data_IF_203415245883
#
_entry.id   IF_203415245883
#
_cell.length_a   1.000
_cell.length_b   1.000
_cell.length_c   1.000
_cell.angle_alpha   90.00
_cell.angle_beta   90.00
_cell.angle_gamma   90.00
#
_symmetry.space_group_name_H-M   'P 1'
#
loop_
_entity.id
_entity.type
_entity.pdbx_description
1 polymer ?
#
# COMPACT_ATOMS: atom_id res chain seq x y z
N UNK A 1 92.38 14.14 -21.38
CA UNK A 1 93.56 13.98 -21.11
C UNK A 1 92.90 12.65 -20.11
N UNK A 2 93.49 11.58 -20.26
CA UNK A 2 93.59 10.32 -19.31
C UNK A 2 92.19 9.40 -18.67
N UNK A 3 92.02 8.14 -18.25
CA UNK A 3 90.80 6.99 -18.32
C UNK A 3 91.37 6.70 -16.65
N UNK A 4 90.17 6.21 -16.20
CA UNK A 4 90.17 5.19 -15.25
C UNK A 4 90.48 5.19 -13.79
N UNK A 5 89.82 4.81 -13.02
CA UNK A 5 89.55 3.45 -12.66
C UNK A 5 87.87 3.28 -11.39
N UNK A 6 87.53 2.59 -11.57
CA UNK A 6 86.21 1.68 -11.68
C UNK A 6 86.24 0.63 -10.13
N UNK A 7 85.76 1.19 -8.88
CA UNK A 7 85.02 -0.37 -8.53
C UNK A 7 84.03 -0.02 -7.87
N UNK A 8 82.56 -0.19 -7.92
CA UNK A 8 81.33 -0.69 -7.59
C UNK A 8 81.43 -1.85 -6.26
N UNK A 9 80.59 -0.58 -5.76
CA UNK A 9 80.30 -1.00 -3.89
C UNK A 9 78.58 -1.97 -4.46
N UNK A 10 78.64 -3.38 -4.60
CA UNK A 10 77.44 -3.97 -4.86
C UNK A 10 76.64 -3.79 -3.36
N UNK A 11 75.48 -2.89 -3.50
CA UNK A 11 74.55 -3.03 -2.26
C UNK A 11 73.89 -4.63 -2.77
N UNK A 12 73.69 -4.91 -1.14
CA UNK A 12 72.70 -6.12 -1.16
C UNK A 12 71.69 -5.85 0.22
N UNK A 13 70.47 -4.97 -0.57
CA UNK A 13 69.30 -4.34 0.49
C UNK A 13 68.75 -5.20 -0.34
N UNK A 14 68.14 -6.45 0.64
CA UNK A 14 67.37 -7.53 0.27
C UNK A 14 65.86 -6.19 -0.16
N UNK A 15 65.13 -6.41 -1.11
CA UNK A 15 63.96 -5.94 -1.46
C UNK A 15 63.67 -6.90 -1.13
N UNK A 16 62.15 -6.95 0.48
CA UNK A 16 60.95 -7.49 0.41
C UNK A 16 59.95 -6.74 -0.60
N UNK A 17 59.17 -7.23 -1.84
CA UNK A 17 58.20 -6.56 -2.47
C UNK A 17 57.18 -5.48 -1.89
N UNK A 18 56.32 -4.71 -2.75
CA UNK A 18 55.84 -3.48 -2.04
C UNK A 18 53.92 -3.54 -1.76
N UNK A 19 54.07 -5.14 -1.93
CA UNK A 19 52.80 -5.87 -2.14
C UNK A 19 52.17 -6.36 -1.05
N UNK A 20 52.66 -6.23 0.33
CA UNK A 20 51.78 -6.81 1.39
C UNK A 20 51.52 -5.67 2.59
N UNK A 21 50.83 -4.92 2.33
CA UNK A 21 50.42 -3.26 2.95
C UNK A 21 48.98 -3.14 2.82
N UNK A 22 48.15 -3.85 2.27
CA UNK A 22 47.03 -3.38 2.12
C UNK A 22 45.95 -4.49 2.65
N UNK A 23 46.50 -5.31 3.23
CA UNK A 23 45.70 -6.46 4.69
C UNK A 23 46.08 -6.45 5.92
N UNK A 24 46.13 -5.22 6.42
CA UNK A 24 45.68 -5.64 7.58
C UNK A 24 45.01 -4.27 8.35
N UNK A 25 43.54 -3.93 7.99
CA UNK A 25 42.89 -3.12 8.38
C UNK A 25 41.15 -4.03 9.46
N UNK A 26 41.37 -4.69 10.28
CA UNK A 26 40.32 -5.33 11.03
C UNK A 26 41.01 -5.57 12.12
N UNK A 27 40.50 -4.31 13.50
CA UNK A 27 40.12 -4.89 14.83
C UNK A 27 39.84 -3.59 15.39
N UNK A 28 39.12 -2.76 15.20
CA UNK A 28 38.41 -1.56 16.17
C UNK A 28 36.97 -1.90 16.33
N UNK A 29 36.62 -2.78 17.55
CA UNK A 29 35.41 -2.50 18.13
C UNK A 29 34.52 -1.39 18.35
N UNK A 30 34.04 -0.96 17.06
CA UNK A 30 32.94 0.00 17.24
C UNK A 30 31.52 -0.72 17.88
N UNK A 31 31.34 -0.60 19.00
CA UNK A 31 30.09 -0.92 19.40
C UNK A 31 28.70 -0.51 19.78
N UNK A 32 28.79 -0.04 18.57
CA UNK A 32 27.34 0.18 18.15
C UNK A 32 26.24 -0.52 18.31
N UNK A 33 25.70 -0.32 19.28
CA UNK A 33 24.65 -1.55 19.32
C UNK A 33 23.53 -1.14 18.43
N UNK A 34 23.64 -1.35 17.28
CA UNK A 34 22.59 -1.54 16.41
C UNK A 34 21.12 -2.06 17.08
N UNK A 35 20.27 -1.01 17.63
CA UNK A 35 18.75 -1.22 17.78
C UNK A 35 18.66 -1.78 16.30
N UNK A 36 18.60 -3.14 16.14
CA UNK A 36 17.70 -3.84 14.83
C UNK A 36 16.18 -2.70 14.88
N UNK A 37 16.29 -1.54 13.84
CA UNK A 37 15.12 -1.10 13.60
C UNK A 37 14.49 -2.50 12.94
N UNK A 38 13.47 -3.05 13.34
CA UNK A 38 12.60 -3.98 12.02
C UNK A 38 12.49 -3.26 11.00
N UNK A 39 13.26 -3.63 10.22
CA UNK A 39 12.90 -3.25 8.75
C UNK A 39 11.66 -3.45 8.16
N UNK A 40 10.87 -2.45 7.75
CA UNK A 40 9.92 -2.30 7.73
C UNK A 40 9.29 -3.46 6.50
N UNK A 41 8.62 -4.42 6.20
CA UNK A 41 7.99 -5.57 5.88
C UNK A 41 7.98 -4.65 4.00
N UNK A 42 8.42 -5.42 3.28
CA UNK A 42 8.13 -4.84 1.86
C UNK A 42 6.79 -4.38 1.48
N UNK A 43 5.98 -5.35 1.57
CA UNK A 43 4.67 -5.19 1.73
C UNK A 43 3.84 -4.34 2.33
N UNK A 44 4.33 -3.83 3.63
CA UNK A 44 4.42 -2.13 3.90
C UNK A 44 4.58 -1.28 3.58
N UNK A 45 5.91 -1.20 2.91
CA UNK A 45 6.48 0.25 2.48
C UNK A 45 5.46 0.42 0.97
N UNK A 46 5.39 -0.72 0.41
CA UNK A 46 4.45 -1.06 -0.98
C UNK A 46 3.43 -0.22 -0.71
N UNK A 47 2.54 -0.45 0.38
CA UNK A 47 1.01 0.08 0.61
C UNK A 47 1.38 1.06 0.92
N UNK A 48 2.20 2.28 2.17
CA UNK A 48 2.45 3.24 2.48
C UNK A 48 2.58 4.19 0.95
N UNK A 49 3.54 3.66 0.42
CA UNK A 49 3.90 4.56 -0.88
C UNK A 49 2.69 4.98 -1.99
N UNK A 50 2.07 3.62 -1.98
CA UNK A 50 0.48 3.51 -2.64
C UNK A 50 -0.32 4.46 -2.21
N UNK A 51 -0.40 4.57 -0.84
CA UNK A 51 -1.85 5.19 -0.11
C UNK A 51 -1.15 6.72 -0.24
N UNK A 52 0.13 7.21 -0.24
CA UNK A 52 1.10 8.50 -0.54
C UNK A 52 0.13 9.34 -2.03
N UNK A 53 0.95 8.53 -2.94
CA UNK A 53 0.29 8.75 -4.00
C UNK A 53 -1.43 8.78 -4.66
N UNK A 54 -1.88 8.17 -3.63
CA UNK A 54 -3.32 7.91 -3.58
C UNK A 54 -3.91 9.43 -2.97
N UNK A 55 -3.35 9.76 -1.87
CA UNK A 55 -3.35 11.09 -1.19
C UNK A 55 -3.26 12.55 -2.37
N UNK A 56 -2.14 11.91 -2.82
CA UNK A 56 -1.96 13.20 -4.06
C UNK A 56 -2.55 13.52 -5.53
N UNK A 57 -3.43 12.48 -5.21
CA UNK A 57 -4.43 12.38 -6.59
C UNK A 57 -3.33 11.54 -7.89
N UNK A 58 -2.37 10.65 -7.82
CA UNK A 58 -1.33 10.45 -8.73
C UNK A 58 -1.69 9.01 -9.08
N UNK A 59 -3.36 8.90 -9.01
CA UNK A 59 -3.73 7.53 -9.61
C UNK A 59 -3.24 6.99 -10.72
N UNK A 60 -2.57 7.15 -11.59
CA UNK A 60 -2.02 6.72 -12.91
C UNK A 60 -0.87 5.62 -12.38
N UNK A 61 -0.09 6.40 -11.57
CA UNK A 61 1.31 6.55 -10.57
C UNK A 61 0.86 5.09 -9.46
N UNK A 62 0.11 5.68 -8.37
CA UNK A 62 -0.63 4.48 -7.84
C UNK A 62 -0.79 2.77 -8.39
N UNK A 63 -1.58 3.02 -9.72
CA UNK A 63 -1.72 2.00 -10.72
C UNK A 63 -0.84 1.15 -10.91
N UNK A 64 0.02 1.79 -11.67
CA UNK A 64 1.53 1.64 -12.05
C UNK A 64 2.38 1.05 -10.77
N UNK A 65 2.20 1.41 -10.08
CA UNK A 65 3.34 0.56 -8.79
C UNK A 65 2.75 -0.41 -8.34
N UNK A 66 1.13 -1.19 -8.30
CA UNK A 66 0.89 -1.86 -7.93
C UNK A 66 0.84 -3.20 -8.78
N UNK A 67 0.29 -2.25 -10.09
CA UNK A 67 0.21 -3.80 -11.83
C UNK A 67 1.74 -4.17 -11.50
N UNK A 68 2.93 -3.04 -11.49
CA UNK A 68 4.75 -3.26 -11.59
C UNK A 68 4.62 -4.69 -10.43
N UNK A 69 4.08 -4.64 -9.29
CA UNK A 69 4.16 -5.28 -8.44
C UNK A 69 3.43 -6.85 -8.37
N UNK A 70 2.59 -6.86 -8.97
CA UNK A 70 1.80 -7.87 -9.59
C UNK A 70 2.12 -9.11 -10.55
N UNK A 71 3.27 -8.36 -11.23
CA UNK A 71 4.27 -8.49 -12.47
C UNK A 71 5.19 -9.66 -11.94
N UNK A 72 5.76 -9.42 -10.54
CA UNK A 72 6.57 -9.55 -9.78
C UNK A 72 6.74 -10.72 -8.89
N UNK A 73 5.24 -11.68 -8.95
CA UNK A 73 4.80 -12.42 -8.11
C UNK A 73 5.42 -13.34 -7.42
N UNK A 74 7.24 -13.70 -7.43
CA UNK A 74 7.73 -14.45 -7.12
C UNK A 74 8.13 -14.69 -5.85
N UNK A 75 7.90 -13.13 -5.17
CA UNK A 75 8.44 -12.20 -4.26
C UNK A 75 7.60 -12.42 -2.85
N UNK A 76 6.36 -13.25 -2.45
CA UNK A 76 5.54 -12.79 -1.40
C UNK A 76 5.23 -14.07 -1.43
N UNK A 77 5.14 -14.76 -0.03
CA UNK A 77 4.60 -15.78 0.45
C UNK A 77 3.27 -15.51 0.68
N UNK A 78 2.87 -14.49 0.86
CA UNK A 78 1.06 -14.16 1.15
C UNK A 78 0.30 -14.32 -0.32
N UNK A 79 -0.74 -15.75 -0.02
CA UNK A 79 -1.74 -15.37 -1.05
C UNK A 79 -3.00 -14.34 -1.00
N UNK A 80 -3.14 -13.89 0.18
CA UNK A 80 -3.94 -12.40 0.05
C UNK A 80 -3.10 -11.23 -0.67
N UNK A 81 -1.96 -10.92 -0.39
CA UNK A 81 -1.06 -9.80 -1.08
C UNK A 81 -1.64 -9.55 -2.42
N UNK A 82 -1.73 -11.10 -3.24
CA UNK A 82 -2.16 -10.64 -4.91
C UNK A 82 -3.67 -10.22 -4.95
N UNK A 83 -4.30 -10.36 -4.46
CA UNK A 83 -6.03 -10.20 -3.63
C UNK A 83 -5.84 -8.53 -3.45
N UNK A 84 -4.87 -7.95 -2.56
CA UNK A 84 -4.69 -7.18 -2.22
C UNK A 84 -4.77 -5.91 -3.16
N UNK A 85 -3.66 -6.44 -4.15
CA UNK A 85 -2.99 -5.54 -5.26
C UNK A 85 -4.14 -5.37 -6.55
N UNK A 86 -4.41 -6.47 -6.68
CA UNK A 86 -5.52 -6.77 -7.60
C UNK A 86 -6.92 -5.35 -7.10
N UNK A 87 -6.97 -5.51 -5.71
CA UNK A 87 -8.12 -4.29 -5.37
C UNK A 87 -7.88 -3.01 -5.72
N UNK A 88 -6.44 -2.73 -4.98
CA UNK A 88 -5.88 -1.68 -5.12
C UNK A 88 -5.65 -0.90 -6.51
N UNK A 89 -5.43 -2.13 -7.71
CA UNK A 89 -5.56 -1.30 -9.40
C UNK A 89 -6.68 -1.28 -9.46
N UNK A 90 -7.89 -1.61 -9.11
CA UNK A 90 -9.24 -0.98 -9.03
C UNK A 90 -9.48 -0.05 -8.36
N UNK A 91 -9.22 0.24 -7.41
CA UNK A 91 -9.60 1.39 -6.36
C UNK A 91 -8.85 2.77 -6.85
N UNK A 92 -7.42 2.57 -7.72
CA UNK A 92 -6.98 3.91 -8.22
C UNK A 92 -7.82 4.44 -9.75
N UNK A 93 -8.38 3.44 -10.12
CA UNK A 93 -9.15 3.64 -11.63
C UNK A 93 -10.61 3.91 -10.75
N UNK A 94 -10.69 3.61 -9.89
CA UNK A 94 -12.28 4.18 -9.16
C UNK A 94 -12.20 5.76 -8.56
N UNK A 95 -11.26 5.94 -8.18
CA UNK A 95 -10.59 6.95 -7.68
C UNK A 95 -10.39 8.39 -8.40
N UNK A 96 -9.96 7.40 -9.46
CA UNK A 96 -9.48 9.00 -10.72
C UNK A 96 -11.23 8.98 -11.21
N UNK A 97 -11.69 8.23 -11.58
CA UNK A 97 -13.03 8.18 -11.64
C UNK A 97 -13.83 9.35 -11.10
N UNK A 98 -13.73 9.14 -9.75
CA UNK A 98 -14.31 9.83 -8.89
C UNK A 98 -14.44 11.33 -9.16
N UNK A 99 -12.62 11.26 -8.40
CA UNK A 99 -12.36 12.72 -8.35
C UNK A 99 -12.52 13.83 -9.67
N UNK A 100 -12.73 12.83 -10.94
CA UNK A 100 -13.32 14.24 -12.17
C UNK A 100 -14.26 14.01 -12.38
N UNK A 101 -15.53 13.26 -11.26
CA UNK A 101 -17.05 13.71 -11.71
C UNK A 101 -18.21 13.01 -12.84
N UNK A 102 -17.02 12.17 -13.47
CA UNK A 102 -17.59 11.67 -14.40
C UNK A 102 -18.69 10.91 -14.51
N UNK A 103 -19.34 10.57 -13.12
CA UNK A 103 -20.42 9.62 -12.71
C UNK A 103 -21.75 10.90 -13.11
N UNK A 104 -21.65 12.20 -12.72
CA UNK A 104 -22.50 12.96 -12.43
C UNK A 104 -22.50 13.55 -14.20
N UNK A 105 -21.93 13.18 -15.18
CA UNK A 105 -22.12 13.77 -16.66
C UNK A 105 -23.34 13.41 -17.14
N UNK A 106 -24.38 14.12 -17.20
CA UNK A 106 -25.59 14.20 -17.94
C UNK A 106 -25.77 13.69 -19.07
N UNK A 107 -25.63 12.36 -19.10
CA UNK A 107 -25.70 11.73 -20.90
C UNK A 107 -27.30 11.86 -21.39
N UNK A 108 -27.38 13.09 -21.98
CA UNK A 108 -28.64 13.12 -23.15
C UNK A 108 -28.55 12.02 -24.14
N UNK A 109 -27.73 11.38 -24.13
CA UNK A 109 -27.70 9.85 -24.93
C UNK A 109 -27.28 8.07 -24.24
N UNK A 110 -27.62 8.53 -22.66
CA UNK A 110 -27.36 7.47 -21.98
C UNK A 110 -28.03 5.99 -22.39
N UNK A 111 -29.12 6.07 -22.53
CA UNK A 111 -30.19 5.09 -23.06
C UNK A 111 -28.83 3.94 -23.86
N UNK A 112 -28.08 4.53 -24.82
CA UNK A 112 -27.50 3.46 -26.17
C UNK A 112 -26.18 2.97 -25.30
N UNK A 113 -25.75 3.87 -24.79
CA UNK A 113 -24.40 3.13 -24.08
C UNK A 113 -24.62 2.86 -22.50
N UNK A 114 -24.99 1.80 -21.65
CA UNK A 114 -25.33 1.38 -20.67
C UNK A 114 -23.82 1.41 -20.27
N UNK A 115 -23.59 2.58 -19.85
CA UNK A 115 -21.67 2.19 -19.04
C UNK A 115 -21.83 1.23 -17.72
N UNK A 116 -21.53 0.39 -17.99
CA UNK A 116 -21.45 -1.07 -16.96
C UNK A 116 -20.80 -1.04 -15.82
N UNK A 117 -19.67 0.03 -16.06
CA UNK A 117 -18.31 0.35 -14.68
C UNK A 117 -18.24 1.88 -14.63
N UNK A 118 -19.13 2.15 -13.75
CA UNK A 118 -19.25 3.47 -13.03
C UNK A 118 -18.45 3.52 -11.95
N UNK A 119 -17.67 4.45 -11.78
CA UNK A 119 -16.92 4.48 -10.27
C UNK A 119 -17.65 4.03 -8.71
N UNK A 120 -19.40 4.18 -9.03
CA UNK A 120 -20.17 3.53 -7.77
C UNK A 120 -19.95 1.56 -7.88
N UNK A 121 -20.08 1.50 -9.16
CA UNK A 121 -19.53 -0.27 -9.13
C UNK A 121 -18.71 -0.76 -9.00
N UNK A 122 -17.42 -0.60 -9.32
CA UNK A 122 -16.22 -0.37 -8.86
C UNK A 122 -16.04 -0.06 -7.08
N UNK A 123 -16.50 0.53 -7.13
CA UNK A 123 -16.81 0.81 -5.37
C UNK A 123 -17.61 -0.40 -4.64
N UNK A 124 -18.30 -0.34 -5.12
CA UNK A 124 -19.68 -2.11 -4.78
C UNK A 124 -18.63 -2.94 -4.35
N UNK A 125 -18.19 -3.51 -5.74
CA UNK A 125 -17.16 -4.71 -5.86
C UNK A 125 -15.90 -4.61 -4.92
N UNK A 126 -15.20 -3.72 -4.66
CA UNK A 126 -14.36 -3.63 -3.94
C UNK A 126 -14.66 -3.53 -2.46
N UNK A 127 -15.97 -3.24 -2.27
CA UNK A 127 -16.39 -3.36 -0.71
C UNK A 127 -16.54 -4.79 -0.25
N UNK A 128 -17.29 -5.35 -1.20
CA UNK A 128 -17.37 -7.12 -1.07
C UNK A 128 -16.23 -7.52 -0.92
N UNK A 129 -15.23 -7.20 -2.05
CA UNK A 129 -13.63 -7.79 -1.77
C UNK A 129 -12.95 -7.65 -0.33
N UNK A 130 -12.67 -6.57 -0.17
CA UNK A 130 -12.49 -5.99 0.78
C UNK A 130 -13.07 -6.59 2.69
N UNK A 131 -14.30 -6.76 2.09
CA UNK A 131 -15.26 -7.78 3.43
C UNK A 131 -14.48 -9.06 3.31
N UNK A 132 -14.62 -9.60 2.07
CA UNK A 132 -14.14 -10.63 2.18
C UNK A 132 -12.67 -10.76 2.95
N UNK A 133 -11.76 -10.13 2.50
CA UNK A 133 -10.61 -10.49 2.85
C UNK A 133 -10.19 -9.92 4.36
N UNK A 134 -11.46 -8.80 5.00
CA UNK A 134 -11.12 -9.49 6.38
C UNK A 134 -11.76 -10.45 7.37
N UNK A 135 -12.43 -11.16 6.25
CA UNK A 135 -13.10 -12.29 6.98
C UNK A 135 -12.41 -13.65 6.37
N UNK A 136 -10.78 -13.80 5.86
CA UNK A 136 -10.64 -14.77 5.88
C UNK A 136 -9.73 -15.05 7.26
N UNK A 137 -9.66 -14.81 8.17
CA UNK A 137 -9.04 -15.50 9.18
C UNK A 137 -9.53 -16.88 9.54
N UNK A 138 -8.96 -17.51 9.99
CA UNK A 138 -8.75 -18.97 10.17
C UNK A 138 -9.90 -19.20 11.22
N UNK A 139 -11.39 -19.47 10.99
CA UNK A 139 -12.15 -19.91 11.55
C UNK A 139 -11.79 -21.18 12.62
N UNK A 140 -11.75 -20.91 13.87
CA UNK A 140 -11.43 -21.68 15.03
C UNK A 140 -12.21 -23.22 14.94
N UNK A 141 -12.17 -24.31 14.14
CA UNK A 141 -12.71 -25.24 14.02
C UNK A 141 -12.74 -25.12 15.46
N UNK A 142 -14.02 -24.75 16.06
CA UNK A 142 -14.62 -25.76 17.22
C UNK A 142 -14.82 -27.30 17.37
N UNK A 143 -14.00 -27.77 17.63
CA UNK A 143 -14.74 -29.52 18.32
C UNK A 143 -14.72 -30.25 17.14
N UNK A 144 -13.46 -30.60 16.80
CA UNK A 144 -13.49 -32.08 16.74
C UNK A 144 -11.47 -32.94 16.66
N UNK A 145 -11.70 -33.18 18.24
CA UNK A 145 -10.32 -34.26 18.22
C UNK A 145 -9.05 -33.46 17.65
N UNK A 146 -7.88 -33.10 17.97
CA UNK A 146 -6.96 -33.48 17.42
C UNK A 146 -5.68 -33.05 18.88
N UNK A 147 -5.37 -34.14 18.92
CA UNK A 147 -4.40 -34.53 20.31
C UNK A 147 -3.29 -33.37 20.33
N UNK A 148 -3.24 -32.83 21.86
CA UNK A 148 -2.03 -31.92 22.52
C UNK A 148 -1.00 -32.31 21.82
N UNK A 149 -0.19 -32.67 21.00
CA UNK A 149 0.98 -32.72 20.61
C UNK A 149 1.76 -31.38 19.53
N UNK A 150 1.92 -30.35 19.59
CA UNK A 150 2.69 -29.69 18.89
C UNK A 150 3.60 -28.73 19.76
N UNK A 151 4.45 -29.72 20.12
CA UNK A 151 6.06 -28.85 20.64
C UNK A 151 5.95 -28.34 18.81
N UNK A 152 6.74 -26.98 19.07
CA UNK A 152 7.96 -26.75 17.90
C UNK A 152 6.90 -26.64 16.71
N UNK A 153 6.55 -25.47 16.78
CA UNK A 153 5.97 -24.50 14.65
C UNK A 153 6.43 -22.86 15.06
N UNK A 154 7.20 -22.50 14.47
CA UNK A 154 7.39 -21.19 14.41
C UNK A 154 6.04 -20.56 13.77
N UNK A 155 5.78 -19.49 13.95
CA UNK A 155 4.84 -18.77 13.25
C UNK A 155 5.34 -18.65 12.22
N UNK A 156 5.43 -19.05 11.09
CA UNK A 156 5.82 -18.46 9.57
C UNK A 156 5.46 -16.84 9.16
N UNK A 157 6.49 -16.22 8.76
CA UNK A 157 6.39 -14.58 8.75
C UNK A 157 5.73 -14.59 7.73
N UNK A 158 4.51 -15.67 6.84
CA UNK A 158 3.83 -15.02 6.41
C UNK A 158 2.40 -14.95 7.14
N UNK A 159 2.03 -15.73 8.14
CA UNK A 159 0.75 -15.68 8.74
C UNK A 159 0.57 -14.43 9.74
N UNK A 160 1.93 -13.28 9.94
CA UNK A 160 1.77 -12.13 10.34
C UNK A 160 1.53 -10.82 9.42
N UNK A 161 2.17 -11.30 8.10
CA UNK A 161 1.39 -10.29 7.20
C UNK A 161 0.07 -10.47 6.42
N UNK A 162 -0.67 -11.83 6.92
CA UNK A 162 -2.11 -12.30 6.12
C UNK A 162 -3.02 -11.33 7.45
N UNK A 163 -2.33 -11.40 9.07
CA UNK A 163 -3.19 -10.90 9.75
C UNK A 163 -3.41 -9.70 9.48
N UNK A 164 -2.02 -8.86 9.53
CA UNK A 164 -1.96 -7.56 9.19
C UNK A 164 -3.05 -7.00 7.65
N UNK A 165 -3.18 -7.91 6.33
CA UNK A 165 -3.82 -7.40 5.19
C UNK A 165 -5.33 -7.82 5.56
N UNK A 166 -5.39 -8.45 6.65
CA UNK A 166 -7.10 -8.70 6.78
C UNK A 166 -7.60 -6.92 7.89
N UNK A 167 -6.35 -6.26 8.63
CA UNK A 167 -6.76 -5.54 9.27
C UNK A 167 -7.07 -4.26 8.68
N UNK A 168 -5.96 -4.32 7.30
CA UNK A 168 -6.29 -3.22 6.61
C UNK A 168 -7.35 -3.36 5.50
N UNK A 169 -7.32 -4.57 5.04
CA UNK A 169 -8.63 -4.89 3.95
C UNK A 169 -9.70 -4.21 4.88
N UNK A 170 -10.06 -4.94 6.28
CA UNK A 170 -11.07 -4.19 7.02
C UNK A 170 -11.26 -2.70 6.94
N UNK A 171 -10.22 -1.53 7.40
CA UNK A 171 -10.22 -0.18 7.07
C UNK A 171 -10.89 -0.09 5.91
N UNK A 172 -10.13 -0.85 4.37
CA UNK A 172 -10.32 -0.22 3.26
C UNK A 172 -11.98 -0.35 3.03
N UNK A 173 -12.69 -1.37 3.63
CA UNK A 173 -13.73 -1.49 3.27
C UNK A 173 -14.94 -0.30 3.35
N UNK A 174 -14.79 0.48 5.00
CA UNK A 174 -15.29 1.57 5.16
C UNK A 174 -14.42 2.72 4.55
N UNK A 175 -13.62 2.91 3.96
CA UNK A 175 -13.26 3.57 2.90
C UNK A 175 -14.49 3.72 1.84
N UNK A 176 -14.37 2.98 0.82
CA UNK A 176 -15.10 2.56 -0.31
C UNK A 176 -16.27 2.10 -0.21
N UNK A 177 -16.91 2.37 1.19
CA UNK A 177 -18.19 2.63 1.61
C UNK A 177 -18.74 3.86 2.06
N UNK A 178 -17.89 4.93 2.34
CA UNK A 178 -17.23 6.42 2.55
C UNK A 178 -17.90 6.88 0.93
N UNK A 179 -17.03 6.33 -0.06
CA UNK A 179 -17.22 7.00 -1.42
C UNK A 179 -18.13 6.74 -1.90
N UNK A 180 -19.23 5.31 -1.75
CA UNK A 180 -19.78 5.23 -2.09
C UNK A 180 -21.28 6.49 -1.22
N UNK A 181 -21.48 6.77 -0.70
CA UNK A 181 -22.16 7.11 0.13
C UNK A 181 -21.92 9.10 -0.63
N UNK A 182 -20.59 9.40 -0.20
CA UNK A 182 -20.38 10.56 -1.04
C UNK A 182 -20.67 10.83 -2.66
N UNK A 183 -20.92 9.66 -3.45
CA UNK A 183 -21.45 9.35 -5.31
C UNK A 183 -22.79 9.70 -4.96
N UNK A 184 -23.82 8.67 -4.17
CA UNK A 184 -25.28 9.58 -3.91
C UNK A 184 -25.27 10.58 -3.40
N UNK A 185 -24.54 11.43 -2.09
CA UNK A 185 -25.06 12.82 -2.04
C UNK A 185 -25.01 13.13 -3.05
N UNK A 186 -23.87 13.49 -4.63
CA UNK A 186 -23.33 14.22 -5.39
C UNK A 186 -24.66 14.09 -6.51
N UNK A 187 -25.19 12.44 -6.75
CA UNK A 187 -26.25 12.13 -7.38
C UNK A 187 -27.34 13.01 -7.36
N UNK A 188 -27.55 13.04 -5.32
CA UNK A 188 -28.86 13.92 -5.11
C UNK A 188 -28.42 14.91 -5.55
N UNK A 189 -27.89 15.79 -4.84
CA UNK A 189 -27.40 17.00 -4.94
C UNK A 189 -27.58 17.34 -6.86
N UNK A 190 -27.34 16.82 -7.47
CA UNK A 190 -27.43 17.13 -9.18
C UNK A 190 -28.39 17.04 -9.79
N UNK A 191 -29.17 15.82 -8.91
CA UNK A 191 -31.15 15.75 -9.22
C UNK A 191 -31.80 16.77 -8.96
N UNK A 192 -31.26 17.50 -7.43
CA UNK A 192 -31.48 18.38 -7.02
C UNK A 192 -32.06 19.99 -7.66
N UNK A 193 -30.79 20.07 -8.15
CA UNK A 193 -30.12 21.59 -8.97
C UNK A 193 -31.18 21.36 -10.38
N UNK A 194 -30.86 20.10 -10.86
CA UNK A 194 -31.82 19.69 -12.10
C UNK A 194 -33.08 20.01 -12.30
N UNK A 195 -34.16 19.57 -11.31
CA UNK A 195 -35.11 19.95 -10.90
C UNK A 195 -35.63 21.16 -10.65
N UNK A 196 -34.39 21.77 -9.87
CA UNK A 196 -34.84 23.15 -9.60
C UNK A 196 -35.16 23.60 -8.12
N UNK A 197 -35.10 22.33 -7.59
CA UNK A 197 -35.81 22.02 -6.22
C UNK A 197 -34.76 22.74 -4.84
N UNK A 198 -35.53 23.68 -4.20
CA UNK A 198 -35.02 24.48 -3.27
C UNK A 198 -34.84 23.66 -2.15
N UNK A 199 -33.43 23.15 -1.98
CA UNK A 199 -32.79 22.47 -0.82
C UNK A 199 -32.33 23.31 0.17
N UNK A 200 -32.50 23.30 1.25
CA UNK A 200 -31.61 24.30 2.80
C UNK A 200 -30.45 23.78 3.07
N UNK A 201 -29.61 24.71 2.80
CA UNK A 201 -27.90 24.44 3.03
C UNK A 201 -27.49 23.34 4.15
N UNK A 202 -28.63 23.65 5.55
CA UNK A 202 -28.42 23.02 6.75
C UNK A 202 -28.91 21.80 6.49
N UNK A 203 -29.52 21.04 5.48
CA UNK A 203 -30.05 19.67 5.10
C UNK A 203 -28.63 19.25 4.33
N UNK A 204 -28.18 20.09 3.72
CA UNK A 204 -26.81 19.37 3.21
C UNK A 204 -25.44 18.72 3.62
N UNK A 205 -25.16 20.20 4.64
CA UNK A 205 -24.43 20.09 5.78
C UNK A 205 -24.82 18.69 6.24
N UNK A 206 -26.35 18.58 7.10
CA UNK A 206 -26.10 17.21 7.93
C UNK A 206 -25.96 15.84 7.56
N UNK A 207 -26.15 16.31 6.12
CA UNK A 207 -25.68 14.41 5.36
C UNK A 207 -24.44 14.79 5.28
N UNK A 208 -23.59 15.71 5.04
CA UNK A 208 -22.25 15.59 4.91
C UNK A 208 -21.33 15.12 5.79
N UNK A 209 -22.34 15.84 7.47
CA UNK A 209 -21.79 15.45 8.67
C UNK A 209 -21.92 14.00 8.80
N UNK A 210 -23.13 13.27 8.75
CA UNK A 210 -23.01 11.90 9.11
C UNK A 210 -22.44 11.23 8.52
N UNK A 211 -22.02 10.95 6.96
CA UNK A 211 -21.26 10.77 6.37
C UNK A 211 -20.17 10.95 6.68
N UNK A 212 -19.47 11.54 7.30
CA UNK A 212 -17.95 12.04 7.95
C UNK A 212 -18.13 11.20 9.17
N UNK A 213 -18.91 11.52 10.22
CA UNK A 213 -19.26 10.88 11.18
C UNK A 213 -19.07 9.60 11.34
N UNK A 214 -19.30 8.47 10.95
CA UNK A 214 -19.44 7.10 10.28
C UNK A 214 -18.42 7.06 9.98
N UNK A 215 -17.69 7.20 9.23
CA UNK A 215 -16.41 6.85 8.21
C UNK A 215 -15.08 7.46 9.37
N UNK A 216 -14.99 8.78 9.89
CA UNK A 216 -13.67 9.26 10.59
C UNK A 216 -13.19 8.12 11.61
N UNK A 217 -13.81 7.66 12.23
CA UNK A 217 -13.75 7.11 13.38
C UNK A 217 -13.31 5.40 13.39
N UNK A 218 -13.36 4.94 11.80
CA UNK A 218 -12.65 3.58 11.35
C UNK A 218 -11.33 3.59 10.62
N UNK A 219 -10.75 4.41 10.17
CA UNK A 219 -9.37 4.62 9.71
C UNK A 219 -8.65 4.92 11.09
N UNK A 220 -8.19 3.65 11.22
CA UNK A 220 -6.83 3.83 12.48
C UNK A 220 -5.75 3.53 12.54
N UNK A 221 -5.48 2.74 11.27
CA UNK A 221 -4.05 2.04 10.62
C UNK A 221 -3.32 3.57 10.37
N UNK A 222 -2.01 3.60 11.01
CA UNK A 222 -1.30 5.01 10.65
C UNK A 222 -0.76 4.61 9.18
N UNK A 223 -0.85 3.44 8.66
CA UNK A 223 -0.14 3.52 6.78
C UNK A 223 -1.82 4.44 6.52
N UNK A 224 -2.90 4.06 6.79
CA UNK A 224 -3.43 4.90 6.30
C UNK A 224 -3.68 6.42 6.36
N UNK A 225 -3.35 6.99 7.36
CA UNK A 225 -3.44 8.48 7.87
C UNK A 225 -3.20 9.25 6.39
N UNK A 226 -2.65 9.01 4.94
CA UNK A 226 -2.42 9.81 4.14
C UNK A 226 -4.00 9.94 3.43
N UNK A 227 -4.70 8.76 3.22
CA UNK A 227 -5.95 8.29 2.69
C UNK A 227 -6.82 9.38 3.77
N UNK A 228 -6.63 9.00 4.93
CA UNK A 228 -7.74 10.01 6.17
C UNK A 228 -7.66 11.40 6.40
N UNK A 229 -6.43 11.93 5.64
CA UNK A 229 -6.41 13.28 5.47
C UNK A 229 -7.21 13.53 4.25
N UNK A 230 -7.19 12.90 3.07
CA UNK A 230 -8.00 13.50 1.76
C UNK A 230 -9.67 12.77 2.00
N UNK A 231 -9.87 11.88 3.03
CA UNK A 231 -11.33 11.70 2.79
C UNK A 231 -11.93 12.92 4.05
N UNK A 232 -11.28 13.35 4.58
CA UNK A 232 -11.99 14.95 5.61
C UNK A 232 -12.30 16.09 4.76
#
# INVERSE_FOLDING_TARGET
>A
MFKSSKKSSKWTVVDPDYTDLATKMSSNESVTTQMSIPSTPREESILEYYFHLLSQASFDKAKELVDSEKGGHKFSSSATWGEMLQCLSQLASAEKSYNSLVFLSHKRFSNIVKSKDGAKSIYSLLHQEFLRMENMAPVPTAAGSRDRNRESENPSSSDDVDCWLEHISGQMSFFVRGRIKMIEFYEQLSSLVGMRQWVSFEDLVMMCEEIMKENIKKFHHPLLNPIRTVFR
#
